data_IF_946185979171
#
_entry.id   IF_946185979171
#
_cell.length_a   1.000
_cell.length_b   1.000
_cell.length_c   1.000
_cell.angle_alpha   90.00
_cell.angle_beta   90.00
_cell.angle_gamma   90.00
#
_symmetry.space_group_name_H-M   'P 1'
#
loop_
_entity.id
_entity.type
_entity.pdbx_description
1 polymer ?
#
# COMPACT_ATOMS: atom_id res chain seq x y z
N UNK A 1 -70.49 -2.53 11.35
CA UNK A 1 -69.56 -3.06 10.55
C UNK A 1 -68.94 -2.10 10.05
N UNK A 2 -67.40 -2.56 10.48
CA UNK A 2 -66.51 -1.62 11.04
C UNK A 2 -65.71 -1.10 9.35
N UNK A 3 -65.95 -0.03 8.51
CA UNK A 3 -65.20 -0.75 7.05
C UNK A 3 -64.38 0.50 6.97
N UNK A 4 -63.07 0.35 7.83
CA UNK A 4 -61.64 1.03 7.33
C UNK A 4 -60.80 0.23 7.73
N UNK A 5 -60.64 -0.85 6.92
CA UNK A 5 -59.25 -1.67 6.71
C UNK A 5 -58.63 -0.91 5.26
N UNK A 6 -57.63 0.38 6.05
CA UNK A 6 -57.15 1.52 4.86
C UNK A 6 -55.59 0.23 4.77
N UNK A 7 -55.75 0.57 3.17
CA UNK A 7 -54.72 -0.02 2.21
C UNK A 7 -53.47 -0.43 2.99
N UNK A 8 -53.12 -1.70 3.57
CA UNK A 8 -51.81 -2.05 4.52
C UNK A 8 -50.94 -2.35 3.19
N UNK A 9 -49.91 -1.24 3.16
CA UNK A 9 -48.66 -1.24 2.72
C UNK A 9 -47.83 -1.93 2.59
N UNK A 10 -47.82 -3.64 2.41
CA UNK A 10 -46.80 -4.37 3.14
C UNK A 10 -45.85 -4.75 2.90
N UNK A 11 -44.98 -3.85 3.35
CA UNK A 11 -43.82 -3.69 3.62
C UNK A 11 -43.31 -5.33 3.96
N UNK A 12 -42.31 -6.34 3.01
CA UNK A 12 -42.19 -7.84 3.40
C UNK A 12 -41.14 -7.79 4.65
N UNK A 13 -40.14 -6.07 4.78
CA UNK A 13 -39.75 -6.22 6.57
C UNK A 13 -40.13 -5.88 6.71
N UNK A 14 -39.93 -6.12 8.59
CA UNK A 14 -40.21 -5.32 9.62
C UNK A 14 -40.45 -4.02 10.00
N UNK A 15 -41.67 -3.42 10.43
CA UNK A 15 -40.77 -1.84 11.18
C UNK A 15 -39.84 -2.04 11.73
N UNK A 16 -39.30 -0.68 11.55
CA UNK A 16 -38.21 -0.51 12.19
C UNK A 16 -39.25 -0.63 13.87
N UNK A 17 -38.00 -1.52 14.92
CA UNK A 17 -38.53 -0.93 16.57
C UNK A 17 -38.89 0.00 17.03
N UNK A 18 -39.78 0.28 17.65
CA UNK A 18 -40.79 1.39 18.05
C UNK A 18 -39.91 2.34 18.89
N UNK A 19 -38.62 2.05 19.94
CA UNK A 19 -37.34 3.07 20.36
C UNK A 19 -36.77 4.08 18.97
N UNK A 20 -36.78 3.57 18.23
CA UNK A 20 -36.61 4.10 17.07
C UNK A 20 -36.50 6.06 16.57
N UNK A 21 -37.97 5.65 17.23
CA UNK A 21 -38.89 7.34 17.70
C UNK A 21 -38.60 7.74 18.65
N UNK A 22 -37.67 7.49 19.76
CA UNK A 22 -37.08 8.03 20.55
C UNK A 22 -35.66 9.41 20.25
N UNK A 23 -35.02 8.52 19.45
CA UNK A 23 -33.79 9.54 18.85
C UNK A 23 -34.05 10.58 18.06
N UNK A 24 -34.40 11.89 18.81
CA UNK A 24 -34.82 13.01 17.85
C UNK A 24 -33.68 14.08 18.54
N UNK A 25 -33.48 15.00 17.55
CA UNK A 25 -31.84 15.89 17.75
C UNK A 25 -32.00 16.76 18.82
N UNK A 26 -33.24 16.83 19.69
CA UNK A 26 -33.97 17.28 21.30
C UNK A 26 -33.60 16.36 21.95
N UNK A 27 -34.29 15.16 22.07
CA UNK A 27 -33.61 14.17 23.08
C UNK A 27 -32.85 13.43 23.13
N UNK A 28 -31.98 13.64 22.09
CA UNK A 28 -30.38 13.33 21.83
C UNK A 28 -29.60 14.42 22.70
N UNK A 29 -30.24 15.69 22.82
CA UNK A 29 -29.32 17.15 23.05
C UNK A 29 -29.80 16.97 24.67
N UNK A 30 -31.20 16.87 25.04
CA UNK A 30 -31.26 16.43 26.49
C UNK A 30 -30.74 15.06 27.69
N UNK A 31 -30.23 14.08 26.40
CA UNK A 31 -29.77 12.86 27.19
C UNK A 31 -31.19 12.02 27.47
N UNK A 32 -32.44 12.26 26.92
CA UNK A 32 -33.80 11.34 26.81
C UNK A 32 -33.86 10.03 26.08
N UNK A 33 -32.93 9.54 25.38
CA UNK A 33 -32.76 8.48 24.95
C UNK A 33 -32.39 7.20 25.62
N UNK A 34 -32.47 6.19 24.77
CA UNK A 34 -32.72 4.92 25.48
C UNK A 34 -31.21 4.37 25.20
N UNK A 35 -30.44 4.11 26.24
CA UNK A 35 -29.09 3.56 26.25
C UNK A 35 -28.97 2.00 25.91
N UNK A 36 -28.26 1.38 25.09
CA UNK A 36 -28.02 -0.12 24.56
C UNK A 36 -28.07 -1.16 26.14
N UNK A 37 -29.02 -1.90 25.64
CA UNK A 37 -29.56 -2.87 26.93
C UNK A 37 -27.97 -3.55 27.27
N UNK A 38 -27.85 -4.17 28.51
CA UNK A 38 -26.68 -4.91 28.97
C UNK A 38 -26.43 -6.17 28.34
N UNK A 39 -25.57 -6.71 27.97
CA UNK A 39 -24.98 -7.49 27.47
C UNK A 39 -25.95 -8.94 28.13
N UNK A 40 -26.69 -9.89 27.61
CA UNK A 40 -26.94 -10.46 28.16
C UNK A 40 -25.95 -11.89 28.06
N UNK A 41 -26.04 -12.55 29.14
CA UNK A 41 -25.14 -13.45 29.49
C UNK A 41 -25.15 -15.17 28.83
N UNK A 42 -26.61 -15.16 28.49
CA UNK A 42 -27.80 -15.85 27.87
C UNK A 42 -28.19 -15.73 26.32
N UNK A 43 -28.07 -15.93 25.27
CA UNK A 43 -28.69 -15.46 24.42
C UNK A 43 -28.56 -16.69 23.25
N UNK A 44 -29.91 -16.78 22.63
CA UNK A 44 -30.22 -17.52 21.04
C UNK A 44 -29.25 -17.07 20.14
N UNK A 45 -28.64 -18.00 19.59
CA UNK A 45 -28.03 -17.61 18.50
C UNK A 45 -27.99 -18.62 17.46
N UNK A 46 -28.89 -18.15 16.27
CA UNK A 46 -29.14 -19.52 14.89
C UNK A 46 -29.80 -20.52 15.63
N UNK A 47 -30.53 -20.03 16.53
CA UNK A 47 -31.96 -21.27 17.42
C UNK A 47 -31.28 -22.13 18.46
N UNK A 48 -30.21 -21.94 18.72
CA UNK A 48 -29.16 -22.86 20.28
C UNK A 48 -29.07 -21.78 21.44
N UNK A 49 -28.89 -22.10 22.16
CA UNK A 49 -28.85 -21.53 23.37
C UNK A 49 -27.67 -21.33 24.05
N UNK A 50 -26.68 -20.34 23.86
CA UNK A 50 -25.42 -20.12 23.94
C UNK A 50 -25.28 -19.56 25.33
N UNK A 51 -24.48 -19.66 26.07
CA UNK A 51 -23.88 -18.96 27.39
C UNK A 51 -22.22 -18.67 27.16
N UNK A 52 -22.30 -17.33 27.53
CA UNK A 52 -21.04 -16.85 27.39
C UNK A 52 -20.09 -16.92 28.53
N UNK A 53 -20.74 -17.23 29.39
CA UNK A 53 -19.45 -17.88 30.80
C UNK A 53 -19.19 -19.35 30.56
N UNK A 54 -19.73 -20.09 29.57
CA UNK A 54 -19.09 -21.00 29.24
C UNK A 54 -18.84 -21.18 27.78
N UNK A 55 -17.81 -20.13 26.71
CA UNK A 55 -17.83 -20.75 25.56
C UNK A 55 -16.68 -21.93 25.46
N UNK A 56 -17.45 -22.91 25.62
CA UNK A 56 -16.84 -24.15 25.12
C UNK A 56 -17.74 -24.83 24.05
N UNK A 57 -16.90 -25.57 23.35
CA UNK A 57 -18.49 -26.52 22.54
C UNK A 57 -19.33 -27.38 23.32
N UNK A 58 -20.66 -27.56 23.33
CA UNK A 58 -20.98 -29.05 24.08
C UNK A 58 -20.59 -29.93 24.25
N UNK A 59 -20.34 -30.92 24.95
CA UNK A 59 -19.80 -31.83 25.15
C UNK A 59 -20.40 -32.87 24.32
N UNK A 60 -20.11 -34.21 23.64
CA UNK A 60 -21.32 -35.33 23.16
C UNK A 60 -22.11 -35.76 24.72
N UNK A 61 -21.64 -35.46 25.37
CA UNK A 61 -22.47 -36.09 26.77
C UNK A 61 -23.30 -35.22 27.15
N UNK A 62 -23.06 -34.37 27.01
CA UNK A 62 -24.56 -33.11 27.35
C UNK A 62 -25.58 -33.23 26.36
N UNK A 63 -24.89 -33.27 24.66
CA UNK A 63 -25.80 -34.18 23.49
C UNK A 63 -26.48 -35.22 23.52
N UNK A 64 -26.23 -36.19 24.43
CA UNK A 64 -26.51 -37.33 24.76
C UNK A 64 -25.97 -38.34 23.54
N UNK A 65 -25.05 -37.59 23.13
CA UNK A 65 -24.42 -38.60 21.71
C UNK A 65 -23.21 -39.21 22.11
N UNK A 66 -22.72 -40.73 21.89
CA UNK A 66 -21.69 -42.08 22.53
C UNK A 66 -20.58 -41.31 21.39
N UNK A 67 -20.04 -40.78 22.89
CA UNK A 67 -18.54 -40.47 22.26
C UNK A 67 -17.36 -41.91 21.93
N UNK A 68 -16.76 -41.75 20.79
CA UNK A 68 -15.62 -42.83 20.28
C UNK A 68 -14.03 -42.73 20.34
N UNK A 69 -14.02 -42.03 21.08
CA UNK A 69 -12.46 -41.46 20.96
C UNK A 69 -12.07 -41.02 22.34
N UNK A 70 -11.24 -41.30 23.05
CA UNK A 70 -10.39 -41.16 24.35
C UNK A 70 -9.89 -39.35 24.36
N UNK A 71 -10.81 -38.86 25.11
CA UNK A 71 -10.25 -37.28 25.60
C UNK A 71 -8.80 -37.46 26.27
N UNK A 72 -8.39 -38.39 26.48
CA UNK A 72 -7.00 -38.45 27.02
C UNK A 72 -6.01 -38.45 26.36
N UNK A 73 -5.90 -39.16 24.92
CA UNK A 73 -4.81 -39.37 24.18
C UNK A 73 -4.58 -37.97 22.84
N UNK A 74 -3.49 -38.22 22.36
CA UNK A 74 -3.25 -37.05 21.14
C UNK A 74 -4.67 -36.70 20.12
N UNK A 75 -5.15 -35.46 20.25
CA UNK A 75 -6.12 -35.22 19.56
C UNK A 75 -6.15 -36.09 17.90
N UNK A 76 -4.51 -35.80 17.44
CA UNK A 76 -4.27 -36.50 16.12
C UNK A 76 -3.91 -37.07 16.06
N UNK A 77 -3.40 -38.40 16.83
CA UNK A 77 -3.71 -39.66 16.89
C UNK A 77 -5.70 -40.14 16.81
N UNK A 78 -6.09 -39.87 17.66
CA UNK A 78 -7.89 -40.15 17.56
C UNK A 78 -8.61 -39.73 16.75
N UNK A 79 -8.04 -38.81 15.50
CA UNK A 79 -8.46 -38.12 14.07
C UNK A 79 -8.37 -39.06 13.31
N UNK A 80 -6.68 -39.37 13.50
CA UNK A 80 -6.74 -40.47 12.57
C UNK A 80 -7.07 -41.84 12.60
N UNK A 81 -7.34 -42.34 13.77
CA UNK A 81 -8.26 -43.10 14.04
C UNK A 81 -9.67 -43.66 13.72
N UNK A 82 -10.23 -42.50 14.03
CA UNK A 82 -11.83 -42.07 13.52
C UNK A 82 -11.99 -42.11 11.86
N UNK A 83 -11.13 -40.99 11.14
CA UNK A 83 -10.65 -41.30 9.69
C UNK A 83 -11.06 -42.71 9.09
N UNK A 84 -9.80 -43.64 9.63
CA UNK A 84 -9.70 -44.63 9.25
C UNK A 84 -11.34 -45.67 9.47
N UNK A 85 -11.67 -45.42 10.36
CA UNK A 85 -12.90 -46.08 10.90
C UNK A 85 -14.22 -45.74 9.89
N UNK A 86 -14.20 -44.70 9.86
CA UNK A 86 -14.89 -43.87 8.97
C UNK A 86 -14.88 -44.78 7.46
N UNK A 87 -13.73 -44.72 6.85
CA UNK A 87 -13.31 -45.33 5.76
C UNK A 87 -14.39 -46.84 5.35
N UNK A 88 -13.48 -47.47 6.81
CA UNK A 88 -14.35 -48.61 7.00
C UNK A 88 -15.63 -48.90 7.11
N UNK A 89 -16.46 -48.45 8.03
CA UNK A 89 -17.67 -48.01 7.89
C UNK A 89 -18.38 -47.56 6.41
N UNK A 90 -17.94 -47.08 6.17
CA UNK A 90 -18.41 -46.36 4.38
C UNK A 90 -18.12 -47.81 3.05
N UNK A 91 -17.43 -48.67 3.14
CA UNK A 91 -17.03 -49.70 2.42
C UNK A 91 -17.84 -50.87 3.12
N UNK A 92 -18.26 -50.69 4.40
CA UNK A 92 -19.12 -51.62 4.83
C UNK A 92 -20.53 -50.94 4.26
N UNK A 93 -20.72 -49.78 3.79
CA UNK A 93 -22.15 -49.62 3.65
C UNK A 93 -22.24 -50.22 2.36
N UNK A 94 -20.96 -50.23 1.40
CA UNK A 94 -21.01 -50.38 -0.14
C UNK A 94 -21.48 -51.44 -0.22
N UNK A 95 -20.70 -52.36 0.40
CA UNK A 95 -20.92 -54.11 0.67
C UNK A 95 -22.16 -54.60 0.79
N UNK A 96 -22.91 -53.47 2.00
CA UNK A 96 -24.59 -54.16 1.84
C UNK A 96 -25.58 -53.74 0.81
N UNK A 97 -25.41 -52.02 0.39
CA UNK A 97 -25.66 -51.75 -0.97
C UNK A 97 -25.60 -52.71 -2.32
N UNK A 98 -24.53 -53.27 -1.97
CA UNK A 98 -24.09 -54.21 -3.58
C UNK A 98 -24.84 -55.99 -2.85
N UNK A 99 -25.21 -55.99 -1.90
CA UNK A 99 -25.55 -57.73 -1.73
C UNK A 99 -27.18 -57.52 -1.52
N UNK A 100 -27.46 -56.35 -0.54
CA UNK A 100 -29.05 -56.43 -0.41
C UNK A 100 -29.14 -54.89 -0.15
N UNK A 101 -29.49 -54.11 -1.16
CA UNK A 101 -30.02 -52.71 -1.02
C UNK A 101 -31.34 -52.10 -0.16
N UNK A 102 -31.77 -52.98 0.24
CA UNK A 102 -33.16 -52.83 0.91
C UNK A 102 -33.16 -53.52 2.00
N UNK A 103 -32.10 -53.91 2.71
CA UNK A 103 -32.02 -54.57 4.25
C UNK A 103 -32.10 -53.70 4.91
N UNK A 104 -32.70 -53.78 5.99
CA UNK A 104 -32.29 -52.75 7.50
C UNK A 104 -31.55 -52.40 7.81
N UNK A 105 -30.59 -53.45 7.68
CA UNK A 105 -28.54 -53.37 7.85
C UNK A 105 -28.26 -52.31 7.34
N UNK A 106 -28.69 -51.37 6.02
CA UNK A 106 -28.19 -50.19 5.86
C UNK A 106 -28.21 -48.95 6.39
N UNK A 107 -29.88 -48.57 7.00
CA UNK A 107 -30.12 -47.96 8.24
C UNK A 107 -29.29 -48.13 9.13
N UNK A 108 -29.01 -49.03 9.73
CA UNK A 108 -27.30 -49.61 10.92
C UNK A 108 -26.38 -48.61 10.19
N UNK A 109 -25.85 -49.33 9.04
CA UNK A 109 -24.58 -48.89 9.10
C UNK A 109 -24.37 -47.41 8.25
N UNK A 110 -25.75 -46.70 7.46
CA UNK A 110 -25.48 -45.05 8.11
C UNK A 110 -25.50 -44.56 9.48
N UNK A 111 -26.30 -44.60 10.24
CA UNK A 111 -26.10 -44.20 11.44
C UNK A 111 -25.07 -44.65 12.21
N UNK A 112 -24.46 -45.56 12.37
CA UNK A 112 -22.59 -45.57 12.43
C UNK A 112 -21.98 -44.59 11.81
N UNK A 113 -22.20 -44.43 10.72
CA UNK A 113 -21.48 -43.44 10.06
C UNK A 113 -21.70 -41.82 10.28
N UNK A 114 -22.99 -41.63 10.55
CA UNK A 114 -23.57 -40.24 11.31
C UNK A 114 -22.53 -39.82 12.17
N UNK A 115 -22.80 -41.43 13.31
CA UNK A 115 -22.27 -41.02 14.82
C UNK A 115 -20.49 -40.75 14.23
N UNK A 116 -19.84 -40.77 13.57
CA UNK A 116 -18.67 -41.20 13.35
C UNK A 116 -17.98 -39.63 12.80
N UNK A 117 -19.10 -39.18 11.91
CA UNK A 117 -18.94 -37.46 11.66
C UNK A 117 -19.23 -36.63 12.83
N UNK A 118 -19.85 -37.18 13.29
CA UNK A 118 -20.36 -36.40 15.02
C UNK A 118 -19.17 -36.32 15.30
N UNK A 119 -18.34 -37.57 16.00
CA UNK A 119 -17.75 -37.36 16.91
C UNK A 119 -16.49 -36.92 15.93
N UNK A 120 -16.15 -37.03 14.91
CA UNK A 120 -14.78 -35.93 14.04
C UNK A 120 -15.08 -34.91 14.27
N UNK A 121 -16.58 -34.20 13.83
CA UNK A 121 -16.91 -32.62 14.01
C UNK A 121 -16.67 -31.93 15.21
N UNK A 122 -16.43 -33.27 16.17
CA UNK A 122 -16.60 -32.64 17.55
C UNK A 122 -14.73 -32.14 18.26
N UNK A 123 -14.34 -33.20 17.62
CA UNK A 123 -12.92 -33.15 17.74
C UNK A 123 -12.32 -32.21 16.58
N UNK A 124 -12.46 -31.98 15.54
CA UNK A 124 -12.20 -30.64 14.62
C UNK A 124 -12.66 -29.03 15.49
N UNK A 125 -13.72 -29.35 16.05
CA UNK A 125 -14.24 -28.23 16.70
C UNK A 125 -12.80 -27.70 17.44
N UNK A 126 -12.67 -28.60 18.71
CA UNK A 126 -11.73 -28.69 19.76
C UNK A 126 -9.96 -28.07 19.36
N UNK A 127 -10.03 -28.21 17.80
CA UNK A 127 -8.64 -28.09 17.37
C UNK A 127 -8.80 -26.15 17.13
N UNK A 128 -10.37 -25.79 16.67
CA UNK A 128 -10.18 -24.76 16.37
C UNK A 128 -9.57 -23.19 17.24
N UNK A 129 -9.65 -23.37 18.38
CA UNK A 129 -9.00 -22.49 18.99
C UNK A 129 -6.99 -22.40 18.92
N UNK A 130 -7.16 -23.55 18.73
CA UNK A 130 -5.38 -23.63 18.25
C UNK A 130 -5.35 -23.48 17.06
N UNK A 131 -6.07 -23.75 16.21
CA UNK A 131 -5.85 -22.97 14.89
C UNK A 131 -5.90 -21.37 14.63
N UNK A 132 -6.83 -20.65 15.81
CA UNK A 132 -7.20 -19.53 15.35
C UNK A 132 -5.48 -18.60 16.05
N UNK A 133 -4.96 -19.55 17.26
CA UNK A 133 -3.37 -18.85 18.05
C UNK A 133 -2.46 -18.98 16.71
N UNK A 134 -2.42 -20.34 16.08
CA UNK A 134 -1.18 -20.34 15.38
C UNK A 134 -1.49 -19.60 14.09
N UNK A 135 -3.32 -19.23 13.26
CA UNK A 135 -2.74 -18.10 12.39
C UNK A 135 -2.85 -16.73 13.12
N UNK A 136 -3.19 -16.37 14.03
CA UNK A 136 -2.59 -14.66 14.91
C UNK A 136 -1.39 -14.79 15.05
N UNK A 137 -0.37 -15.98 15.75
CA UNK A 137 0.79 -15.96 15.27
C UNK A 137 1.49 -15.50 13.92
N UNK A 138 1.09 -16.42 13.01
CA UNK A 138 1.36 -15.78 11.46
C UNK A 138 1.08 -14.48 11.19
N UNK A 139 -0.05 -13.98 11.13
CA UNK A 139 -0.67 -12.92 10.88
C UNK A 139 0.69 -11.36 11.46
N UNK A 140 1.31 -11.64 12.80
CA UNK A 140 2.17 -11.11 13.82
C UNK A 140 3.61 -10.95 13.44
N UNK A 141 4.10 -12.03 12.66
CA UNK A 141 5.18 -12.37 11.99
C UNK A 141 5.07 -12.02 10.99
N UNK A 142 4.19 -11.79 9.79
CA UNK A 142 4.29 -11.13 8.74
C UNK A 142 4.01 -9.53 9.06
N UNK A 143 3.51 -8.78 9.63
CA UNK A 143 3.47 -7.28 10.09
C UNK A 143 4.88 -6.40 11.04
N UNK A 144 5.55 -7.78 11.40
CA UNK A 144 7.13 -7.68 11.93
C UNK A 144 7.65 -7.72 10.79
N UNK A 145 8.00 -8.24 9.61
CA UNK A 145 8.66 -8.59 8.42
C UNK A 145 8.06 -6.75 7.57
N UNK A 146 7.02 -6.89 7.66
CA UNK A 146 6.87 -5.73 6.46
C UNK A 146 6.97 -4.10 7.79
N UNK A 147 6.75 -4.23 8.81
CA UNK A 147 7.54 -2.92 9.66
C UNK A 147 8.79 -3.06 9.71
N UNK A 148 9.55 -4.10 9.05
CA UNK A 148 11.14 -4.03 9.11
C UNK A 148 11.07 -3.55 7.63
N UNK A 149 10.45 -4.25 6.66
CA UNK A 149 11.07 -3.68 5.59
C UNK A 149 10.28 -2.26 5.38
N UNK A 150 9.30 -1.87 5.61
CA UNK A 150 9.37 -0.03 5.76
C UNK A 150 10.07 0.58 6.23
N UNK A 151 10.69 -0.16 7.80
CA UNK A 151 11.51 1.17 8.16
C UNK A 151 13.27 0.89 7.10
N UNK A 152 13.34 -0.02 6.27
CA UNK A 152 14.40 -0.10 5.65
C UNK A 152 14.22 0.97 4.46
N UNK A 153 12.84 0.76 4.09
CA UNK A 153 13.08 1.54 2.60
C UNK A 153 12.89 3.09 3.53
N UNK A 154 12.78 3.11 4.37
CA UNK A 154 12.35 5.03 4.94
C UNK A 154 14.03 5.33 5.00
N UNK A 155 15.06 4.12 5.68
CA UNK A 155 16.10 4.69 6.25
C UNK A 155 17.19 5.06 4.68
N UNK A 156 16.87 4.37 3.70
CA UNK A 156 16.85 3.89 2.22
C UNK A 156 17.10 5.71 1.69
N UNK A 157 15.56 6.24 1.61
CA UNK A 157 15.10 7.26 1.25
C UNK A 157 15.68 8.51 2.09
N UNK A 158 16.11 8.55 3.60
CA UNK A 158 16.54 9.69 4.30
C UNK A 158 18.31 9.49 3.89
N UNK A 159 19.20 8.64 3.30
CA UNK A 159 19.77 8.70 3.08
C UNK A 159 20.26 9.42 1.86
N UNK A 160 19.41 8.97 0.73
CA UNK A 160 19.35 9.50 -0.61
C UNK A 160 19.24 10.85 -0.68
N UNK A 161 18.23 11.51 0.46
CA UNK A 161 18.06 13.03 0.58
C UNK A 161 19.04 13.62 1.35
N UNK A 162 19.73 13.01 1.85
CA UNK A 162 20.88 13.58 2.60
C UNK A 162 22.19 13.49 1.83
N UNK A 163 22.13 13.32 0.95
CA UNK A 163 23.13 12.60 -0.50
C UNK A 163 22.74 13.86 -1.26
N UNK A 164 21.60 14.13 -1.92
CA UNK A 164 21.01 15.09 -2.82
C UNK A 164 21.28 16.36 -2.80
N UNK A 165 20.52 16.61 -0.78
CA UNK A 165 21.09 18.06 -0.51
C UNK A 165 22.65 18.78 0.12
N UNK A 166 23.04 17.29 0.06
CA UNK A 166 24.70 17.97 0.80
C UNK A 166 25.55 18.61 -1.22
N UNK A 167 25.10 17.74 -1.70
CA UNK A 167 25.29 17.83 -3.56
C UNK A 167 24.91 19.15 -3.96
N UNK A 168 23.42 19.34 -3.80
CA UNK A 168 23.01 20.99 -4.24
C UNK A 168 23.85 21.71 -3.15
N UNK A 169 24.27 22.07 -2.10
CA UNK A 169 25.01 22.65 -1.29
C UNK A 169 26.20 22.84 -1.38
N UNK A 170 27.48 21.73 -2.05
CA UNK A 170 28.41 21.77 -1.94
C UNK A 170 28.24 22.53 -3.74
N UNK A 171 27.49 22.07 -5.03
CA UNK A 171 27.40 22.94 -6.04
C UNK A 171 26.98 24.39 -6.22
N UNK A 172 25.97 24.81 -4.70
CA UNK A 172 25.88 26.42 -4.55
C UNK A 172 27.24 26.70 -3.91
N UNK A 173 27.80 26.21 -3.20
CA UNK A 173 29.00 26.74 -2.66
C UNK A 173 29.63 27.09 -3.80
N UNK A 174 29.96 25.62 -4.75
CA UNK A 174 31.32 26.25 -5.69
C UNK A 174 30.67 27.47 -6.80
N UNK A 175 29.54 27.25 -6.70
CA UNK A 175 28.63 28.32 -7.53
C UNK A 175 29.47 29.81 -7.18
N UNK A 176 29.23 30.28 -6.00
CA UNK A 176 29.49 31.25 -5.02
C UNK A 176 31.28 31.46 -5.20
N UNK A 177 31.61 30.81 -4.79
CA UNK A 177 33.21 30.92 -5.20
C UNK A 177 33.66 31.22 -6.42
N UNK A 178 33.22 31.12 -7.59
CA UNK A 178 33.27 30.40 -9.15
C UNK A 178 32.98 32.44 -9.53
N UNK A 179 31.47 32.97 -8.69
CA UNK A 179 31.24 34.17 -9.12
C UNK A 179 32.16 34.87 -8.32
N UNK A 180 32.49 34.72 -7.10
CA UNK A 180 33.48 35.45 -6.19
C UNK A 180 34.99 35.97 -6.99
N UNK A 181 35.80 34.53 -7.40
CA UNK A 181 37.06 34.48 -8.07
C UNK A 181 36.46 35.42 -9.33
N UNK A 182 35.28 35.38 -10.13
CA UNK A 182 35.69 36.24 -11.44
C UNK A 182 34.96 37.36 -10.91
N UNK A 183 34.27 38.10 -10.22
CA UNK A 183 34.44 39.82 -9.35
C UNK A 183 35.75 40.28 -9.55
N UNK A 184 36.78 39.82 -8.61
CA UNK A 184 38.19 39.84 -8.24
C UNK A 184 39.34 39.77 -9.37
N UNK A 185 38.54 38.86 -10.66
CA UNK A 185 39.39 38.83 -11.82
C UNK A 185 38.87 40.45 -12.87
N UNK A 186 37.67 40.94 -12.71
CA UNK A 186 36.83 41.72 -13.47
C UNK A 186 37.54 43.00 -12.45
N UNK A 187 37.57 43.11 -11.35
CA UNK A 187 37.93 44.31 -11.12
C UNK A 187 39.45 44.64 -11.10
N UNK A 188 40.41 43.19 -11.32
CA UNK A 188 42.08 43.60 -11.49
C UNK A 188 42.50 44.03 -12.91
N UNK A 189 41.55 43.49 -13.86
CA UNK A 189 41.51 44.23 -15.39
C UNK A 189 41.15 45.88 -15.63
N UNK A 190 39.80 46.30 -14.49
CA UNK A 190 39.84 47.67 -14.60
C UNK A 190 40.39 48.53 -14.09
N UNK A 191 41.59 47.79 -12.69
CA UNK A 191 42.56 48.91 -12.00
C UNK A 191 43.54 48.50 -12.77
N UNK A 192 43.79 47.76 -14.24
CA UNK A 192 44.82 47.66 -15.22
C UNK A 192 44.40 48.76 -15.80
N UNK A 193 43.12 48.77 -16.46
CA UNK A 193 42.86 49.50 -17.62
C UNK A 193 42.70 51.19 -17.20
N UNK A 194 42.40 51.12 -15.97
CA UNK A 194 42.45 53.14 -15.87
C UNK A 194 43.95 52.86 -15.11
N UNK A 195 44.91 52.63 -15.12
CA UNK A 195 46.25 52.92 -15.02
C UNK A 195 46.68 53.15 -16.17
N UNK A 196 46.62 52.22 -17.16
CA UNK A 196 46.70 52.35 -18.73
C UNK A 196 46.07 53.84 -19.31
N UNK A 197 44.96 53.83 -18.97
CA UNK A 197 44.65 55.44 -19.24
C UNK A 197 45.26 56.23 -18.52
N UNK A 198 45.42 56.31 -17.11
CA UNK A 198 46.43 57.59 -16.42
C UNK A 198 47.70 57.69 -17.34
N UNK A 199 48.55 56.82 -17.43
CA UNK A 199 49.42 56.54 -18.36
C UNK A 199 48.97 57.77 -19.73
N UNK A 200 48.59 57.26 -20.72
CA UNK A 200 47.95 57.52 -21.75
C UNK A 200 47.44 59.05 -21.71
N UNK A 201 46.97 59.78 -20.43
CA UNK A 201 46.40 60.86 -20.10
C UNK A 201 47.56 61.85 -19.97
N UNK A 202 48.95 61.01 -19.29
CA UNK A 202 49.85 61.23 -19.49
C UNK A 202 50.42 62.32 -20.04
N UNK A 203 51.03 61.23 -21.08
CA UNK A 203 51.58 61.25 -22.28
C UNK A 203 50.97 62.28 -23.20
N UNK A 204 49.41 62.19 -23.23
CA UNK A 204 48.60 63.50 -23.49
C UNK A 204 48.90 64.75 -23.24
N UNK A 205 49.12 64.82 -21.78
CA UNK A 205 49.53 66.42 -21.43
C UNK A 205 50.66 66.84 -21.45
N UNK A 206 51.86 66.10 -21.77
CA UNK A 206 53.45 66.35 -21.79
C UNK A 206 53.31 67.11 -23.28
N UNK A 207 52.41 67.16 -24.18
CA UNK A 207 52.82 67.87 -25.64
C UNK A 207 51.86 68.88 -25.37
N UNK A 208 52.22 69.98 -25.25
CA UNK A 208 51.17 71.48 -25.52
C UNK A 208 52.29 72.50 -25.15
N UNK A 209 53.37 73.88 -25.62
CA UNK A 209 52.71 74.52 -26.90
C UNK A 209 54.06 74.77 -27.04
N UNK A 210 53.88 75.85 -28.36
CA UNK A 210 52.90 76.31 -29.53
C UNK A 210 53.72 76.34 -30.97
N UNK A 211 53.05 76.46 -31.88
CA UNK A 211 52.58 76.86 -33.35
C UNK A 211 54.22 77.56 -33.65
N UNK A 212 54.55 78.01 -35.42
CA UNK A 212 53.81 78.76 -36.60
C UNK A 212 54.49 77.88 -37.45
N UNK A 213 53.98 78.45 -38.56
CA UNK A 213 54.12 78.19 -40.20
C UNK A 213 55.25 78.61 -40.52
N UNK A 214 55.29 77.97 -41.95
CA UNK A 214 55.84 78.39 -43.62
C UNK A 214 55.68 77.63 -44.25
N UNK A 215 54.94 77.97 -45.51
CA UNK A 215 55.20 76.81 -46.88
C UNK A 215 56.14 77.34 -47.28
N UNK A 216 56.38 75.66 -48.22
CA UNK A 216 57.33 75.36 -49.67
C UNK A 216 56.59 74.01 -50.57
N UNK A 217 56.17 74.94 -51.51
CA UNK A 217 55.50 74.06 -52.76
C UNK A 217 55.81 72.71 -53.09
N UNK A 218 54.67 71.88 -53.56
CA UNK A 218 54.84 70.78 -54.67
C UNK A 218 55.75 69.58 -55.24
N UNK A 219 55.26 68.42 -54.74
CA UNK A 219 54.55 67.70 -56.41
C UNK A 219 53.76 66.57 -55.78
N UNK A 220 52.91 65.99 -56.70
CA UNK A 220 52.53 64.54 -56.86
C UNK A 220 52.95 63.31 -55.98
N UNK A 221 51.96 62.36 -56.17
CA UNK A 221 51.10 61.76 -56.37
C UNK A 221 50.50 60.62 -56.29
N UNK A 222 49.10 60.08 -56.02
CA UNK A 222 48.05 58.63 -55.97
C UNK A 222 48.29 58.26 -54.53
N UNK A 223 47.34 57.56 -53.88
CA UNK A 223 47.51 56.43 -52.68
C UNK A 223 46.06 55.90 -52.29
N UNK A 224 44.62 55.64 -52.37
CA UNK A 224 43.72 55.52 -52.40
C UNK A 224 43.63 54.07 -51.43
N UNK A 225 42.29 54.04 -50.97
CA UNK A 225 41.19 53.44 -49.98
C UNK A 225 41.68 52.52 -48.63
N UNK A 226 41.70 52.07 -47.97
CA UNK A 226 39.40 52.58 -47.07
C UNK A 226 39.30 52.22 -45.81
N UNK A 227 37.83 52.98 -45.71
CA UNK A 227 36.59 51.92 -44.12
C UNK A 227 36.53 50.73 -43.79
N UNK A 228 35.59 50.69 -43.10
CA UNK A 228 34.44 51.17 -42.35
C UNK A 228 34.94 50.04 -40.69
N UNK A 229 34.65 50.48 -39.58
CA UNK A 229 33.02 51.02 -39.11
C UNK A 229 31.86 49.78 -38.81
N UNK A 230 31.50 49.24 -37.88
CA UNK A 230 31.15 50.32 -36.61
C UNK A 230 29.99 49.50 -35.53
N UNK A 231 29.95 49.83 -34.61
CA UNK A 231 29.11 49.25 -33.51
C UNK A 231 27.86 48.59 -33.72
N UNK A 232 27.63 48.18 -32.51
CA UNK A 232 27.11 48.28 -30.81
C UNK A 232 25.63 47.95 -30.54
N UNK A 233 25.11 47.49 -29.37
CA UNK A 233 23.68 47.83 -29.09
C UNK A 233 22.39 46.68 -29.19
N UNK A 234 21.24 46.34 -28.58
CA UNK A 234 20.86 46.27 -27.35
C UNK A 234 19.84 45.70 -27.16
N UNK A 235 19.04 45.69 -25.86
CA UNK A 235 17.52 44.94 -25.66
C UNK A 235 16.50 45.20 -26.31
N UNK A 236 14.86 44.65 -26.62
CA UNK A 236 14.18 43.93 -25.38
C UNK A 236 13.22 43.29 -25.71
N UNK A 237 12.61 42.32 -24.59
CA UNK A 237 11.52 41.88 -24.06
C UNK A 237 10.62 41.38 -25.58
N UNK A 238 9.87 39.72 -25.18
CA UNK A 238 8.58 39.47 -24.93
C UNK A 238 7.44 39.73 -26.11
N UNK A 239 6.55 38.63 -26.55
CA UNK A 239 5.40 38.34 -26.41
C UNK A 239 4.79 37.01 -26.86
N UNK A 240 4.22 36.07 -26.41
CA UNK A 240 3.19 35.28 -26.15
C UNK A 240 2.53 35.33 -27.59
N UNK A 241 2.01 34.08 -28.44
CA UNK A 241 1.77 32.77 -28.40
C UNK A 241 1.24 31.27 -29.67
N UNK A 242 1.20 30.36 -29.53
CA UNK A 242 0.56 29.55 -30.39
C UNK A 242 0.78 27.99 -30.54
N UNK A 243 -0.06 27.09 -30.28
CA UNK A 243 -0.01 25.79 -29.99
C UNK A 243 -0.23 24.97 -31.25
N UNK A 244 -0.08 23.59 -31.63
CA UNK A 244 -0.95 22.61 -32.02
C UNK A 244 -0.22 21.11 -31.72
N UNK A 245 -0.33 20.27 -31.30
CA UNK A 245 -0.41 18.55 -31.66
C UNK A 245 0.35 17.90 -32.61
N UNK A 246 0.90 16.81 -31.89
CA UNK A 246 1.19 15.54 -32.87
C UNK A 246 2.30 14.63 -31.89
N UNK A 247 2.29 14.10 -31.06
CA UNK A 247 1.64 12.58 -31.04
C UNK A 247 2.93 11.72 -32.63
N UNK A 248 3.72 10.91 -31.72
CA UNK A 248 4.15 9.27 -32.02
C UNK A 248 4.48 8.74 -31.14
N UNK A 249 3.86 7.49 -31.30
CA UNK A 249 4.59 6.34 -30.82
C UNK A 249 5.77 5.33 -31.40
N UNK A 250 6.89 4.85 -29.91
CA UNK A 250 7.25 3.71 -30.43
C UNK A 250 7.90 3.06 -29.48
N UNK A 251 7.27 1.91 -28.85
CA UNK A 251 7.62 0.81 -28.30
C UNK A 251 8.99 0.04 -28.90
N UNK A 252 9.82 -0.66 -28.01
CA UNK A 252 9.67 -2.12 -27.35
C UNK A 252 10.85 -2.30 -26.76
N UNK A 253 10.80 -3.21 -25.45
CA UNK A 253 11.82 -4.10 -25.38
C UNK A 253 13.24 -3.88 -25.35
N UNK A 254 14.65 -4.63 -24.40
CA UNK A 254 14.31 -5.43 -23.58
C UNK A 254 14.81 -5.23 -22.52
N UNK A 255 14.29 -5.67 -21.13
CA UNK A 255 14.46 -6.44 -19.80
C UNK A 255 13.50 -6.35 -19.05
N UNK A 256 12.78 -7.73 -19.21
CA UNK A 256 12.21 -8.68 -18.12
C UNK A 256 13.37 -9.45 -18.02
N UNK A 257 13.33 -9.56 -16.40
CA UNK A 257 14.10 -10.66 -15.92
C UNK A 257 14.39 -10.33 -14.10
N UNK A 258 13.84 -10.96 -13.07
CA UNK A 258 13.79 -10.97 -11.68
C UNK A 258 13.61 -9.79 -11.35
N UNK A 259 12.17 -9.45 -10.46
CA UNK A 259 11.97 -9.37 -9.42
C UNK A 259 10.37 -9.23 -8.51
N UNK A 260 9.61 -9.78 -9.69
CA UNK A 260 7.90 -9.63 -9.53
C UNK A 260 7.65 -10.97 -9.19
N UNK A 261 8.62 -12.04 -8.76
CA UNK A 261 8.20 -13.44 -8.51
C UNK A 261 8.24 -13.69 -6.86
N UNK A 262 7.32 -12.94 -5.82
CA UNK A 262 7.17 -13.46 -4.73
C UNK A 262 5.59 -13.13 -3.93
N UNK A 263 5.11 -12.27 -4.95
CA UNK A 263 3.41 -12.09 -4.48
C UNK A 263 2.81 -13.77 -4.43
N UNK A 264 2.98 -14.19 -3.25
CA UNK A 264 2.79 -15.73 -3.44
C UNK A 264 0.79 -15.68 -3.46
N UNK A 265 0.26 -16.37 -3.66
CA UNK A 265 -1.23 -16.03 -4.04
C UNK A 265 -1.95 -16.44 -2.86
N UNK A 266 -2.59 -15.64 -2.11
CA UNK A 266 -3.28 -15.77 -0.70
C UNK A 266 -3.47 -17.08 -0.64
N UNK A 267 -4.20 -17.63 -1.69
CA UNK A 267 -5.03 -19.07 -1.46
C UNK A 267 -4.09 -20.28 -1.54
N UNK A 268 -2.77 -20.02 -2.23
CA UNK A 268 -1.54 -20.95 -2.25
C UNK A 268 -1.31 -21.46 -0.69
N UNK A 269 -0.68 -19.72 -0.04
CA UNK A 269 -0.54 -20.15 1.38
C UNK A 269 -1.28 -20.69 2.31
N UNK A 270 -2.49 -20.61 2.03
CA UNK A 270 -3.61 -21.74 2.99
C UNK A 270 -3.85 -23.10 2.04
N UNK A 271 -3.57 -23.06 0.97
CA UNK A 271 -3.44 -24.47 0.27
C UNK A 271 -2.42 -25.07 0.55
N UNK A 272 -0.95 -24.69 1.07
CA UNK A 272 0.50 -25.18 2.07
C UNK A 272 0.53 -25.75 3.16
N UNK A 273 -0.73 -24.73 3.90
CA UNK A 273 -1.11 -24.95 5.48
C UNK A 273 -2.09 -26.37 5.36
N UNK A 274 -2.59 -26.61 4.33
CA UNK A 274 -3.38 -28.01 4.46
C UNK A 274 -2.48 -29.05 4.23
N UNK A 275 -1.67 -29.23 3.20
CA UNK A 275 -0.80 -30.03 2.76
C UNK A 275 0.60 -30.43 3.60
N UNK A 276 0.98 -29.27 4.72
CA UNK A 276 1.93 -29.01 5.34
C UNK A 276 1.07 -30.08 6.99
N UNK A 277 -0.08 -30.47 6.83
CA UNK A 277 -0.85 -31.41 7.58
C UNK A 277 -0.87 -32.67 6.47
N UNK A 278 -0.07 -33.30 6.95
CA UNK A 278 0.38 -35.36 6.88
C UNK A 278 -0.85 -36.22 7.05
N UNK A 279 -2.13 -35.81 6.10
CA UNK A 279 -3.25 -36.23 6.50
C UNK A 279 -3.46 -36.87 4.94
N UNK A 280 -2.30 -37.83 4.20
CA UNK A 280 -2.46 -39.03 3.41
C UNK A 280 -1.93 -39.99 4.43
#
# INVERSE_FOLDING_TARGET
MDQNQGTINVSPFPFPPEYAQEYTTENIKSGRFRYPPPIPKKYKLFGIEYDRDNDKEPSLLDLKIPQLYNSKEDIKKELKKLNMSMIAAYLDLLDVLIRCPSDPERIQRIEQLRLLFINFHHLCNQLRPIQARDNLVAICEDQVIDIVRVAESLRQIVRLGKSDTYDLFKKYVKALKDKKDRYYKKKKSLIKEKKLEQVQQKMASEINYPSTDINIENMDEVGSLNNEINTMETCDKDMVFSTSNGVDNVNTSEHQGKESSLIFSRDEQLANIFNSLDIF
#
